data_IF_619028941619
#
_entry.id   IF_619028941619
#
_cell.length_a   1.000
_cell.length_b   1.000
_cell.length_c   1.000
_cell.angle_alpha   90.00
_cell.angle_beta   90.00
_cell.angle_gamma   90.00
#
_symmetry.space_group_name_H-M   'P 1'
#
loop_
_entity.id
_entity.type
_entity.pdbx_description
1 polymer ?
#
# COMPACT_ATOMS: atom_id res chain seq x y z
N UNK A 1 14.25 -15.33 -11.76
CA UNK A 1 15.03 -15.11 -10.37
C UNK A 1 15.74 -13.91 -10.87
N UNK A 2 15.69 -12.77 -10.45
CA UNK A 2 16.08 -12.01 -10.68
C UNK A 2 17.89 -11.88 -10.61
N UNK A 3 18.75 -11.57 -11.13
CA UNK A 3 20.14 -11.58 -11.33
C UNK A 3 20.41 -9.94 -9.71
N UNK A 4 21.88 -10.72 -9.25
CA UNK A 4 22.03 -9.54 -8.28
C UNK A 4 22.31 -8.22 -8.98
N UNK A 5 22.77 -8.14 -10.33
CA UNK A 5 23.37 -7.11 -10.59
C UNK A 5 22.22 -6.44 -11.68
N UNK A 6 20.87 -7.23 -12.24
CA UNK A 6 19.93 -6.85 -13.04
C UNK A 6 19.43 -4.85 -11.80
N UNK A 7 19.15 -4.22 -13.18
CA UNK A 7 18.11 -3.20 -13.56
C UNK A 7 17.20 -2.95 -13.23
N UNK A 8 17.06 -2.79 -11.44
CA UNK A 8 15.68 -2.56 -10.86
C UNK A 8 15.11 -1.22 -10.80
N UNK A 9 14.17 -0.54 -11.53
CA UNK A 9 13.27 0.48 -11.15
C UNK A 9 12.39 0.43 -10.18
N UNK A 10 12.45 1.12 -9.09
CA UNK A 10 11.15 1.47 -7.76
C UNK A 10 10.34 2.87 -8.08
N UNK A 11 9.31 2.81 -8.49
CA UNK A 11 8.53 4.05 -8.84
C UNK A 11 7.83 3.71 -7.48
N UNK A 12 7.99 5.63 -6.85
CA UNK A 12 7.42 5.97 -5.57
C UNK A 12 8.62 5.42 -4.29
N UNK A 13 9.75 5.44 -4.74
CA UNK A 13 10.68 4.66 -3.59
C UNK A 13 10.84 5.73 -2.49
N UNK A 14 10.14 6.93 -2.47
CA UNK A 14 10.66 8.03 -1.26
C UNK A 14 8.86 7.64 -0.58
N UNK A 15 8.02 7.24 -1.10
CA UNK A 15 6.88 6.62 -0.13
C UNK A 15 7.04 5.34 0.46
N UNK A 16 6.27 5.04 1.90
CA UNK A 16 5.90 3.36 2.70
C UNK A 16 6.86 2.49 2.00
N UNK A 17 5.53 2.35 0.81
CA UNK A 17 5.92 1.31 0.24
C UNK A 17 7.52 0.74 -0.52
N UNK A 18 7.38 2.05 -1.75
CA UNK A 18 8.57 1.85 -2.30
C UNK A 18 10.26 2.12 -1.69
N UNK A 19 10.19 2.82 -0.78
CA UNK A 19 11.21 2.81 0.17
C UNK A 19 11.52 1.59 1.14
N UNK A 20 10.44 1.04 1.66
CA UNK A 20 10.45 -0.47 2.06
C UNK A 20 11.31 -1.61 0.75
N UNK A 21 10.45 -1.86 0.01
CA UNK A 21 11.21 -2.45 -1.22
C UNK A 21 12.71 -1.97 -1.67
N UNK A 22 13.03 -1.16 -1.25
CA UNK A 22 14.07 -0.86 -1.67
C UNK A 22 15.37 -0.96 -0.80
N UNK A 23 14.74 -0.66 0.23
CA UNK A 23 15.43 -1.79 1.94
C UNK A 23 15.89 -3.37 1.67
N UNK A 24 14.67 -3.86 1.13
CA UNK A 24 14.34 -5.48 1.13
C UNK A 24 15.55 -5.77 -0.24
N UNK A 25 15.49 -5.04 -1.26
CA UNK A 25 16.20 -5.27 -2.39
C UNK A 25 17.64 -4.73 -1.77
N UNK A 26 17.82 -3.91 -1.15
CA UNK A 26 19.45 -3.71 -0.65
C UNK A 26 19.87 -4.94 0.08
N UNK A 27 18.84 -5.39 1.21
CA UNK A 27 19.22 -6.22 2.09
C UNK A 27 19.30 -7.87 1.72
N UNK A 28 18.83 -7.88 0.73
CA UNK A 28 19.06 -9.14 -0.10
C UNK A 28 20.42 -9.00 -1.24
N UNK A 29 21.16 -7.98 -0.84
CA UNK A 29 22.41 -7.45 -2.21
C UNK A 29 22.00 -7.22 -3.76
N UNK A 30 21.09 -6.69 -3.84
CA UNK A 30 20.84 -6.19 -5.34
C UNK A 30 21.16 -4.96 -5.57
N UNK A 31 22.43 -4.30 -6.10
CA UNK A 31 22.66 -3.30 -5.84
C UNK A 31 22.56 -2.31 -7.24
N UNK A 32 21.99 -2.87 -8.22
CA UNK A 32 21.71 -2.12 -9.62
C UNK A 32 20.26 -1.40 -9.39
N UNK A 33 19.62 -0.60 -8.28
CA UNK A 33 18.44 0.00 -8.01
C UNK A 33 18.41 1.21 -8.61
N UNK A 34 17.83 1.55 -9.88
CA UNK A 34 17.45 3.40 -10.01
C UNK A 34 15.58 3.76 -9.82
N UNK A 35 15.87 4.50 -8.98
CA UNK A 35 14.89 5.51 -8.48
C UNK A 35 15.33 6.99 -9.28
N UNK A 36 13.92 7.57 -9.68
CA UNK A 36 13.32 8.94 -9.45
C UNK A 36 12.81 9.78 -8.75
N UNK A 37 12.74 10.37 -8.28
CA UNK A 37 12.13 11.75 -7.37
C UNK A 37 11.32 12.15 -8.22
N UNK A 38 9.82 12.75 -7.60
CA UNK A 38 8.69 13.20 -8.53
C UNK A 38 9.31 14.48 -9.84
N UNK A 39 10.72 15.60 -9.20
CA UNK A 39 10.96 16.38 -9.94
C UNK A 39 12.16 16.10 -10.88
N UNK A 40 12.27 14.81 -10.94
CA UNK A 40 13.02 14.37 -11.67
C UNK A 40 12.71 13.55 -13.09
N UNK A 41 11.16 13.37 -12.76
CA UNK A 41 10.59 11.69 -13.94
C UNK A 41 9.19 12.17 -13.07
N UNK A 42 8.31 13.17 -13.43
CA UNK A 42 6.85 13.10 -13.57
C UNK A 42 6.27 11.92 -13.95
N UNK A 43 5.45 10.91 -13.62
CA UNK A 43 4.65 9.90 -14.05
C UNK A 43 3.43 10.12 -14.57
N UNK A 44 2.63 11.10 -14.64
CA UNK A 44 1.75 12.01 -15.31
C UNK A 44 2.24 12.47 -16.95
N UNK A 45 3.65 12.88 -16.92
CA UNK A 45 4.32 12.51 -18.24
C UNK A 45 4.38 12.23 -18.96
N UNK A 46 3.62 11.41 -20.02
CA UNK A 46 3.71 10.14 -20.91
C UNK A 46 5.08 10.58 -21.50
N UNK A 47 5.70 11.39 -22.17
CA UNK A 47 6.87 12.02 -22.83
C UNK A 47 8.08 11.58 -21.59
N UNK A 48 8.01 12.04 -20.94
CA UNK A 48 9.19 11.77 -19.74
C UNK A 48 9.45 10.36 -19.45
N UNK A 49 8.93 9.58 -18.93
CA UNK A 49 8.32 7.79 -18.83
C UNK A 49 9.10 8.08 -20.09
N UNK A 50 8.27 8.04 -21.03
CA UNK A 50 8.90 6.98 -22.50
C UNK A 50 10.17 7.48 -22.60
N UNK A 51 10.55 8.59 -22.51
CA UNK A 51 12.28 9.02 -22.25
C UNK A 51 13.28 8.43 -21.41
N UNK A 52 12.26 8.41 -20.01
CA UNK A 52 13.02 7.34 -18.99
C UNK A 52 13.65 5.95 -19.50
N UNK A 53 12.17 5.40 -19.81
CA UNK A 53 12.75 3.70 -20.42
C UNK A 53 13.25 3.21 -21.50
N UNK A 54 13.07 4.29 -22.82
CA UNK A 54 13.95 4.23 -23.66
C UNK A 54 15.45 4.26 -23.27
N UNK A 55 16.04 5.37 -22.43
CA UNK A 55 17.27 5.47 -21.67
C UNK A 55 17.96 4.43 -20.48
N UNK A 56 17.20 4.65 -20.00
CA UNK A 56 17.17 3.33 -18.79
C UNK A 56 16.86 1.89 -19.26
N UNK A 57 15.99 1.74 -19.49
CA UNK A 57 15.47 0.23 -20.01
C UNK A 57 15.95 -0.84 -18.92
N UNK A 58 14.98 -0.54 -17.79
CA UNK A 58 15.26 -1.43 -16.44
C UNK A 58 14.65 -2.84 -17.19
N UNK A 59 15.24 -3.98 -16.35
CA UNK A 59 14.95 -4.85 -16.39
C UNK A 59 13.94 -5.43 -15.69
N UNK A 60 13.85 -5.07 -14.49
CA UNK A 60 12.69 -5.30 -13.53
C UNK A 60 12.10 -3.58 -13.03
N UNK A 61 10.52 -4.06 -12.89
CA UNK A 61 9.96 -2.65 -12.19
C UNK A 61 9.20 -2.94 -11.21
N UNK A 62 9.17 -2.20 -9.99
CA UNK A 62 8.20 -2.17 -9.08
C UNK A 62 7.46 -1.13 -9.00
N UNK A 63 5.86 -0.65 -9.27
CA UNK A 63 5.12 0.28 -9.59
C UNK A 63 4.66 0.38 -8.17
N UNK A 64 5.36 0.84 -7.46
CA UNK A 64 4.78 1.62 -5.50
C UNK A 64 4.01 3.05 -5.66
N UNK A 65 4.19 3.87 -6.66
CA UNK A 65 3.92 4.70 -6.96
C UNK A 65 2.71 4.75 -7.23
N UNK A 66 1.76 5.81 -6.57
CA UNK A 66 -0.01 5.93 -6.33
C UNK A 66 -0.06 7.23 -5.81
N UNK A 67 -1.01 7.94 -6.15
CA UNK A 67 -1.84 9.24 -4.98
C UNK A 67 -2.82 7.99 -4.39
N UNK A 68 -2.15 8.51 -3.30
CA UNK A 68 -2.87 7.78 -1.79
C UNK A 68 -3.55 8.66 -0.56
N UNK A 69 -4.01 8.23 -0.22
CA UNK A 69 -5.19 9.21 0.92
C UNK A 69 -5.87 8.26 1.69
N UNK A 70 -6.38 8.95 2.60
CA UNK A 70 -7.40 8.45 3.36
C UNK A 70 -8.94 9.13 2.90
N UNK A 71 -9.80 8.48 3.93
CA UNK A 71 -11.55 8.47 3.05
C UNK A 71 -11.95 9.85 2.96
N UNK A 72 -11.31 11.17 3.80
CA UNK A 72 -11.41 12.22 3.50
C UNK A 72 -11.26 12.80 1.93
N UNK A 73 -9.45 12.11 2.12
CA UNK A 73 -9.10 12.95 0.69
C UNK A 73 -9.62 12.09 -0.37
N UNK A 74 -10.05 11.08 -0.23
CA UNK A 74 -10.23 10.50 -1.16
C UNK A 74 -12.00 10.88 -2.19
N UNK A 75 -12.84 11.01 -0.87
CA UNK A 75 -14.19 11.83 -1.38
C UNK A 75 -13.36 13.20 -1.59
N UNK A 76 -13.22 13.88 -1.45
CA UNK A 76 -12.68 15.45 -1.72
C UNK A 76 -12.09 15.79 -3.08
N UNK A 77 -11.89 14.47 -3.78
CA UNK A 77 -10.27 14.77 -5.15
C UNK A 77 -11.32 13.56 -6.01
N UNK A 78 -12.30 12.92 -6.35
CA UNK A 78 -12.76 11.74 -6.80
C UNK A 78 -12.07 11.80 -8.15
N UNK A 79 -12.41 12.84 -9.19
CA UNK A 79 -11.31 13.01 -10.43
C UNK A 79 -10.30 13.21 -10.53
N UNK A 80 -9.41 13.48 -9.33
CA UNK A 80 -8.04 13.74 -9.22
C UNK A 80 -7.65 12.64 -9.00
N UNK A 81 -7.70 11.61 -8.12
CA UNK A 81 -7.60 10.28 -7.31
C UNK A 81 -7.32 9.48 -8.67
N UNK A 82 -8.78 9.34 -9.73
CA UNK A 82 -8.57 8.58 -10.77
C UNK A 82 -7.94 8.99 -11.93
N UNK A 83 -8.02 10.17 -12.39
CA UNK A 83 -6.87 10.65 -13.13
C UNK A 83 -5.56 10.64 -13.17
N UNK A 84 -4.96 10.86 -11.91
CA UNK A 84 -3.04 10.69 -11.70
C UNK A 84 -2.82 9.45 -11.31
N UNK A 85 -3.71 8.65 -10.71
CA UNK A 85 -3.36 6.87 -10.88
C UNK A 85 -3.36 6.40 -12.18
N UNK A 86 -4.78 6.45 -13.06
CA UNK A 86 -4.79 5.71 -14.31
C UNK A 86 -3.44 6.27 -14.81
N UNK A 87 -3.26 7.62 -15.24
CA UNK A 87 -2.16 8.24 -15.77
C UNK A 87 -0.77 7.99 -15.52
N UNK A 88 -0.23 7.90 -14.22
CA UNK A 88 0.99 7.19 -13.81
C UNK A 88 1.26 5.93 -14.37
N UNK A 89 -0.24 4.88 -14.05
CA UNK A 89 0.19 3.62 -14.07
C UNK A 89 0.19 3.02 -15.50
N UNK A 90 -0.60 3.58 -16.24
CA UNK A 90 -0.79 3.62 -17.99
C UNK A 90 0.73 4.01 -18.58
N UNK A 91 1.21 5.00 -17.84
CA UNK A 91 2.62 5.61 -18.38
C UNK A 91 3.65 4.73 -18.27
N UNK A 92 3.71 4.23 -16.35
CA UNK A 92 4.86 2.82 -16.39
C UNK A 92 4.74 1.87 -16.81
N UNK A 93 3.51 1.11 -17.18
CA UNK A 93 3.26 -0.34 -16.96
C UNK A 93 3.29 -0.04 -19.10
N UNK A 94 2.69 0.75 -19.74
CA UNK A 94 3.13 0.98 -20.71
C UNK A 94 4.11 0.88 -21.67
N UNK A 95 5.41 1.94 -21.07
CA UNK A 95 6.31 2.00 -21.48
C UNK A 95 7.52 0.84 -20.96
N UNK A 96 7.29 0.30 -19.79
CA UNK A 96 7.84 -0.85 -19.33
C UNK A 96 7.83 -1.78 -20.79
N UNK A 97 6.49 -2.59 -20.78
CA UNK A 97 6.14 -3.09 -22.49
C UNK A 97 6.99 -2.95 -23.34
N UNK A 98 6.97 -1.68 -23.52
CA UNK A 98 7.41 -1.41 -24.74
C UNK A 98 8.89 -1.22 -25.02
N UNK A 99 10.02 -0.84 -23.93
CA UNK A 99 11.14 -1.27 -23.72
C UNK A 99 11.82 -2.29 -23.10
N UNK A 100 10.50 -3.37 -23.44
CA UNK A 100 11.61 -5.20 -23.46
C UNK A 100 11.60 -5.38 -21.69
N UNK A 101 11.06 -4.73 -20.83
CA UNK A 101 11.40 -4.64 -19.34
C UNK A 101 10.99 -6.24 -19.18
N UNK A 102 11.36 -6.95 -18.80
CA UNK A 102 11.18 -8.96 -18.29
C UNK A 102 10.15 -9.26 -17.43
N UNK A 103 9.77 -8.17 -16.54
CA UNK A 103 8.91 -8.34 -15.18
C UNK A 103 8.60 -7.33 -14.45
N UNK A 104 7.26 -7.43 -14.40
CA UNK A 104 6.92 -5.99 -13.18
C UNK A 104 5.76 -6.47 -12.63
N UNK A 105 6.05 -5.61 -11.16
CA UNK A 105 5.09 -6.36 -10.21
C UNK A 105 4.21 -4.59 -9.83
N UNK A 106 3.03 -4.57 -10.12
CA UNK A 106 1.90 -3.40 -10.01
C UNK A 106 1.25 -3.91 -8.38
N UNK A 107 1.84 -2.79 -7.82
CA UNK A 107 0.95 -2.70 -6.12
C UNK A 107 -0.55 -2.04 -6.58
N UNK A 108 -1.41 -2.95 -6.20
CA UNK A 108 -2.36 -2.75 -6.33
C UNK A 108 -3.55 -2.35 -5.07
N UNK A 109 -4.63 -2.35 -4.29
CA UNK A 109 -4.91 -2.51 -2.76
C UNK A 109 -6.39 -3.09 -2.83
N UNK A 110 -6.43 -3.43 -1.31
CA UNK A 110 -7.47 -4.45 -1.03
C UNK A 110 -8.84 -3.64 -1.47
N UNK A 111 -8.90 -2.31 -1.90
CA UNK A 111 -10.19 -1.50 -1.69
C UNK A 111 -10.56 -1.64 -3.33
N UNK A 112 -9.93 -2.65 -4.28
CA UNK A 112 -10.77 -3.12 -5.78
C UNK A 112 -11.70 -4.15 -5.29
N UNK A 113 -11.77 -4.64 -4.20
CA UNK A 113 -13.07 -5.84 -3.96
C UNK A 113 -14.08 -5.28 -3.69
N UNK A 114 -14.99 -5.80 -4.08
CA UNK A 114 -16.75 -5.86 -3.60
C UNK A 114 -16.62 -5.41 -2.24
N UNK A 115 -17.15 -3.88 -1.84
CA UNK A 115 -17.97 -3.29 -0.28
C UNK A 115 -18.23 -4.86 0.34
N UNK A 116 -19.04 -5.58 0.01
CA UNK A 116 -20.25 -6.92 0.62
C UNK A 116 -19.40 -7.82 0.10
N UNK A 117 -17.99 -8.14 -0.11
CA UNK A 117 -17.37 -9.30 -0.54
C UNK A 117 -17.78 -10.39 1.00
N UNK A 118 -17.66 -11.91 -0.07
CA UNK A 118 -17.49 -12.45 1.21
C UNK A 118 -15.98 -12.77 1.97
N UNK A 119 -16.17 -12.88 3.45
CA UNK A 119 -14.76 -12.44 4.55
C UNK A 119 -14.44 -14.13 4.32
N UNK A 120 -13.22 -14.68 4.24
CA UNK A 120 -12.07 -12.86 3.62
C UNK A 120 -12.43 -13.28 2.14
N UNK A 121 -11.90 -11.79 1.56
CA UNK A 121 -11.81 -11.92 0.18
C UNK A 121 -10.75 -12.79 -0.26
N UNK A 122 -11.60 -13.48 -1.48
CA UNK A 122 -10.65 -14.13 -2.11
C UNK A 122 -10.34 -13.31 -3.90
N UNK A 123 -8.75 -13.37 -4.49
CA UNK A 123 -8.87 -12.39 -5.64
C UNK A 123 -9.83 -12.68 -6.80
N UNK A 124 -10.88 -14.24 -6.37
CA UNK A 124 -11.72 -14.19 -7.48
C UNK A 124 -13.22 -13.76 -7.33
N UNK A 125 -13.15 -12.52 -6.20
CA UNK A 125 -14.45 -11.28 -5.96
C UNK A 125 -14.37 -10.05 -6.57
N UNK A 126 -13.14 -10.41 -7.28
CA UNK A 126 -12.63 -9.09 -8.33
C UNK A 126 -13.98 -8.79 -9.14
N UNK A 127 -14.42 -7.44 -9.35
CA UNK A 127 -15.45 -7.55 -10.38
C UNK A 127 -17.25 -8.23 -9.81
N UNK A 128 -17.35 -8.93 -8.88
CA UNK A 128 -18.24 -9.66 -8.60
C UNK A 128 -19.32 -7.99 -7.75
N UNK A 129 -19.45 -7.64 -7.63
CA UNK A 129 -20.56 -6.74 -6.60
C UNK A 129 -19.92 -5.08 -7.13
N UNK A 130 -20.51 -4.68 -6.23
CA UNK A 130 -20.40 -2.85 -6.23
C UNK A 130 -18.77 -2.50 -5.32
N UNK A 131 -18.56 -0.90 -5.81
CA UNK A 131 -17.11 -0.96 -4.66
C UNK A 131 -17.86 -0.39 -3.82
N UNK A 132 -16.40 0.34 -2.63
CA UNK A 132 -16.63 1.22 -1.81
C UNK A 132 -17.14 2.89 -2.51
N UNK A 133 -18.15 3.45 -2.23
CA UNK A 133 -18.19 4.84 -2.50
C UNK A 133 -17.32 5.81 -2.59
N UNK A 134 -16.64 5.50 -1.25
CA UNK A 134 -16.22 6.69 -1.01
C UNK A 134 -14.71 6.55 -1.58
N UNK A 135 -14.04 5.55 -1.95
CA UNK A 135 -12.91 5.47 -2.86
C UNK A 135 -13.06 4.77 -4.02
N UNK A 136 -13.99 4.43 -4.87
CA UNK A 136 -14.49 4.15 -5.96
C UNK A 136 -13.22 4.55 -7.06
N UNK A 137 -13.27 5.66 -7.04
CA UNK A 137 -12.39 6.39 -8.09
C UNK A 137 -10.79 5.95 -8.42
N UNK A 138 -10.58 5.76 -6.81
CA UNK A 138 -9.27 5.02 -6.71
C UNK A 138 -9.49 3.71 -6.75
N UNK A 139 -10.39 2.91 -6.69
CA UNK A 139 -10.62 1.36 -7.17
C UNK A 139 -9.93 1.51 -8.23
N UNK A 140 -11.35 1.88 -8.97
CA UNK A 140 -11.50 2.16 -10.67
C UNK A 140 -9.62 2.11 -11.07
N UNK A 141 -9.36 3.25 -10.65
CA UNK A 141 -7.85 3.22 -11.35
C UNK A 141 -7.08 2.07 -11.23
N UNK A 142 -6.75 1.17 -9.64
CA UNK A 142 -6.15 -0.13 -9.32
C UNK A 142 -6.83 -0.95 -10.16
N UNK A 143 -7.66 -1.40 -10.47
CA UNK A 143 -8.45 -1.85 -11.67
C UNK A 143 -8.10 -2.12 -12.89
N UNK A 144 -7.89 -0.88 -13.34
CA UNK A 144 -7.39 -0.61 -14.87
C UNK A 144 -6.19 -1.03 -14.55
N UNK A 145 -4.84 -0.57 -14.12
CA UNK A 145 -3.78 -1.14 -13.71
C UNK A 145 -3.69 -2.66 -13.70
N UNK A 146 -3.89 -3.00 -12.98
CA UNK A 146 -4.76 -4.71 -12.85
C UNK A 146 -4.67 -5.04 -13.66
N UNK A 147 -5.81 -4.81 -14.69
CA UNK A 147 -6.60 -5.52 -15.96
C UNK A 147 -5.62 -5.21 -16.86
N UNK A 148 -4.52 -4.08 -17.06
CA UNK A 148 -3.71 -3.66 -18.06
C UNK A 148 -2.05 -4.91 -18.25
N UNK A 149 -2.05 -4.94 -16.92
CA UNK A 149 -0.98 -6.44 -16.64
C UNK A 149 -1.23 -7.48 -17.06
N UNK A 150 -2.76 -7.97 -16.76
CA UNK A 150 -3.33 -9.42 -17.23
C UNK A 150 -2.89 -8.93 -19.07
N UNK A 151 -4.02 -8.04 -19.26
CA UNK A 151 -3.86 -8.17 -20.95
C UNK A 151 -2.57 -8.35 -21.67
N UNK A 152 -1.96 -7.62 -21.12
CA UNK A 152 -0.41 -7.75 -21.78
C UNK A 152 0.20 -8.60 -21.40
N UNK A 153 0.41 -9.63 -20.79
CA UNK A 153 0.08 -10.95 -19.74
C UNK A 153 -0.32 -11.74 -21.25
N UNK A 154 -1.38 -11.45 -21.90
CA UNK A 154 -2.71 -12.52 -22.28
C UNK A 154 -1.89 -12.49 -23.84
N UNK A 155 -1.83 -10.88 -24.33
CA UNK A 155 -2.17 -10.63 -25.82
C UNK A 155 -0.17 -10.76 -26.27
N UNK A 156 0.83 -10.19 -25.15
CA UNK A 156 2.16 -10.12 -25.24
C UNK A 156 3.06 -11.18 -24.87
N UNK A 157 2.30 -11.87 -23.66
CA UNK A 157 3.47 -12.93 -23.08
C UNK A 157 4.05 -12.27 -22.32
N UNK A 158 4.17 -11.55 -21.77
CA UNK A 158 4.65 -10.46 -20.64
C UNK A 158 4.82 -11.29 -19.09
N UNK A 159 5.55 -11.05 -18.28
CA UNK A 159 5.30 -11.59 -16.89
C UNK A 159 5.13 -10.36 -15.70
N UNK A 160 4.15 -9.88 -16.00
CA UNK A 160 3.45 -8.92 -15.13
C UNK A 160 2.40 -9.09 -14.28
N UNK A 161 3.18 -9.13 -12.81
CA UNK A 161 2.29 -9.47 -12.02
C UNK A 161 1.91 -8.40 -10.87
N UNK A 162 0.77 -9.08 -10.30
CA UNK A 162 -0.23 -7.48 -9.33
C UNK A 162 -0.28 -8.12 -8.05
N UNK A 163 -0.03 -7.48 -6.90
CA UNK A 163 0.08 -7.61 -5.31
C UNK A 163 -1.34 -6.57 -5.08
N UNK A 164 -2.09 -7.12 -4.02
CA UNK A 164 -3.42 -6.54 -3.18
C UNK A 164 -3.06 -6.40 -1.97
N UNK A 165 -2.39 -5.83 -1.61
CA UNK A 165 -2.08 -5.72 -0.02
C UNK A 165 -3.42 -4.52 0.70
N UNK A 166 -3.41 -5.68 2.16
CA UNK A 166 -4.38 -4.94 2.92
C UNK A 166 -4.12 -3.43 3.64
N UNK A 167 -4.41 -3.37 4.49
CA UNK A 167 -3.90 -2.03 5.12
C UNK A 167 -2.67 -1.88 5.47
N UNK A 168 -1.51 -1.13 5.54
CA UNK A 168 -0.32 -1.14 5.45
C UNK A 168 0.21 0.02 6.60
N UNK A 169 0.80 -0.23 7.22
CA UNK A 169 1.38 0.64 8.24
C UNK A 169 3.43 0.24 8.63
N UNK A 170 4.17 1.44 9.06
CA UNK A 170 5.60 1.13 8.85
C UNK A 170 6.45 2.34 9.07
N UNK A 171 7.63 2.51 8.63
CA UNK A 171 8.61 3.62 8.56
C UNK A 171 8.14 4.44 7.24
N UNK A 172 8.13 5.43 7.20
CA UNK A 172 7.45 5.98 5.89
C UNK A 172 6.59 6.53 5.66
N UNK A 173 5.40 6.65 6.81
CA UNK A 173 4.51 6.46 6.70
C UNK A 173 3.75 7.80 6.58
N UNK A 174 2.33 8.41 6.46
CA UNK A 174 2.19 9.26 6.45
C UNK A 174 1.21 9.51 7.89
N UNK A 175 1.66 10.72 8.54
CA UNK A 175 1.56 11.20 9.29
C UNK A 175 0.44 12.38 9.83
N UNK A 176 0.11 12.57 8.34
CA UNK A 176 -0.54 13.93 8.54
C UNK A 176 -2.10 13.92 9.13
N UNK A 177 -2.48 14.86 9.86
CA UNK A 177 -4.19 14.87 11.27
C UNK A 177 -5.06 14.33 10.69
N UNK A 178 -5.41 15.03 9.48
CA UNK A 178 -6.55 14.60 8.26
C UNK A 178 -6.76 13.52 7.34
N UNK A 179 -5.38 13.31 6.61
CA UNK A 179 -5.61 12.71 5.59
C UNK A 179 -4.34 11.18 5.56
N UNK A 180 -3.85 10.84 6.65
CA UNK A 180 -3.60 9.76 7.49
C UNK A 180 -4.49 8.30 6.91
N UNK A 181 -4.05 7.18 7.39
CA UNK A 181 -5.04 6.05 7.81
C UNK A 181 -5.28 5.97 9.11
N UNK A 182 -5.97 5.16 9.45
CA UNK A 182 -6.32 4.90 10.79
C UNK A 182 -4.98 4.53 11.61
N UNK A 183 -4.31 3.63 11.88
CA UNK A 183 -3.35 3.44 12.50
C UNK A 183 -2.36 4.68 12.58
N UNK A 184 -1.69 5.09 11.85
CA UNK A 184 -0.70 6.70 11.57
C UNK A 184 -1.28 7.80 12.45
N UNK A 185 -2.79 7.54 11.77
CA UNK A 185 -3.56 8.76 12.93
C UNK A 185 -3.47 8.39 14.30
N UNK A 186 -3.76 7.58 14.81
CA UNK A 186 -3.74 7.19 16.40
C UNK A 186 -2.32 7.17 17.00
N UNK A 187 -1.30 6.96 16.08
CA UNK A 187 -0.47 6.83 16.85
C UNK A 187 0.32 8.60 16.86
N UNK A 188 0.00 9.21 15.63
CA UNK A 188 0.67 11.09 15.85
C UNK A 188 -0.88 11.43 16.98
N UNK A 189 -2.10 11.02 16.96
CA UNK A 189 -3.13 12.13 18.18
C UNK A 189 -2.88 11.53 19.85
N UNK A 190 -2.06 10.22 19.92
CA UNK A 190 -1.87 9.90 21.48
C UNK A 190 -0.43 9.83 21.53
N UNK A 191 0.13 10.31 21.03
CA UNK A 191 1.41 11.18 21.46
C UNK A 191 1.07 12.46 21.61
N UNK A 192 0.67 13.20 20.57
CA UNK A 192 0.06 14.39 20.89
C UNK A 192 -0.43 14.76 22.55
N UNK A 193 -1.46 13.91 22.34
CA UNK A 193 -2.06 13.95 23.80
C UNK A 193 -0.96 13.88 24.98
N UNK A 194 -0.73 12.81 24.77
CA UNK A 194 0.29 12.19 26.07
C UNK A 194 1.36 13.29 25.79
N UNK A 195 2.23 14.17 25.39
CA UNK A 195 2.80 15.25 25.34
C UNK A 195 2.10 16.59 26.36
N UNK A 196 0.88 16.97 25.41
CA UNK A 196 0.17 18.07 25.69
C UNK A 196 -0.59 17.73 26.66
N UNK A 197 -0.60 16.20 27.83
CA UNK A 197 -1.44 16.30 29.30
C UNK A 197 -2.85 15.79 29.22
N UNK A 198 -3.21 15.53 27.74
CA UNK A 198 -4.75 15.58 27.76
C UNK A 198 -5.43 14.55 28.41
N UNK A 199 -6.24 14.79 28.99
CA UNK A 199 -7.53 13.80 29.57
C UNK A 199 -8.21 12.98 28.81
N UNK A 200 -8.46 13.43 28.19
CA UNK A 200 -9.32 12.25 26.57
C UNK A 200 -8.81 12.50 25.44
N UNK A 201 -9.35 11.53 24.36
CA UNK A 201 -9.22 11.23 23.10
C UNK A 201 -10.30 11.06 22.55
N UNK A 202 -10.48 12.18 21.17
CA UNK A 202 -12.06 11.77 20.55
C UNK A 202 -11.04 10.60 19.45
N UNK A 203 -12.01 9.14 19.42
CA UNK A 203 -11.77 9.26 18.13
C UNK A 203 -13.05 8.88 17.30
N UNK A 204 -13.17 8.43 15.67
CA UNK A 204 -14.19 8.58 14.84
C UNK A 204 -14.91 7.28 14.95
N UNK A 205 -16.01 7.29 14.96
CA UNK A 205 -17.26 5.83 15.14
C UNK A 205 -17.31 5.29 16.09
N UNK A 206 -17.54 4.40 16.29
CA UNK A 206 -17.92 3.20 17.37
C UNK A 206 -16.73 2.40 17.69
N UNK A 207 -15.88 2.37 16.93
CA UNK A 207 -14.39 0.88 16.72
C UNK A 207 -15.36 -0.21 16.39
N UNK A 208 -16.18 -0.31 16.20
CA UNK A 208 -16.46 -1.63 15.87
C UNK A 208 -15.92 -2.59 14.80
N UNK A 209 -15.43 -1.42 13.12
CA UNK A 209 -15.17 -2.10 11.75
C UNK A 209 -13.96 -3.28 12.63
N UNK A 210 -13.62 -4.37 11.84
CA UNK A 210 -12.84 -5.05 11.80
C UNK A 210 -11.84 -5.01 10.84
N UNK A 211 -10.41 -4.70 10.87
CA UNK A 211 -9.47 -4.62 9.90
C UNK A 211 -8.05 -5.43 9.91
N UNK A 212 -7.64 -5.59 9.40
CA UNK A 212 -6.39 -6.26 8.93
C UNK A 212 -5.17 -5.33 8.67
N UNK A 213 -4.65 -5.79 9.06
CA UNK A 213 -2.95 -4.70 8.86
C UNK A 213 -1.75 -5.72 8.81
N UNK A 214 -0.66 -5.25 8.04
CA UNK A 214 0.47 -5.93 7.18
C UNK A 214 1.58 -4.97 7.62
N UNK A 215 2.83 -5.17 8.21
CA UNK A 215 3.91 -4.30 8.33
C UNK A 215 4.56 -4.10 6.93
N UNK A 216 5.15 -2.84 6.37
CA UNK A 216 5.14 -2.89 5.28
C UNK A 216 6.52 -3.35 4.62
N UNK A 217 7.18 -3.87 6.16
CA UNK A 217 8.36 -4.36 5.41
C UNK A 217 8.29 -5.71 5.08
N UNK A 218 7.01 -6.27 5.61
CA UNK A 218 6.73 -7.58 5.17
C UNK A 218 5.71 -7.50 3.87
N UNK A 219 5.63 -6.52 3.63
CA UNK A 219 4.98 -6.31 2.45
C UNK A 219 6.30 -6.85 1.15
N UNK A 220 7.23 -5.78 1.56
CA UNK A 220 8.20 -5.59 0.74
C UNK A 220 9.10 -6.97 0.64
N UNK A 221 9.22 -7.63 1.32
CA UNK A 221 9.66 -9.21 1.35
C UNK A 221 8.79 -9.71 0.65
N UNK A 222 7.43 -10.01 0.24
CA UNK A 222 6.64 -10.61 -0.20
C UNK A 222 6.57 -10.09 -1.88
N UNK A 223 6.73 -8.96 -2.07
CA UNK A 223 7.04 -8.59 -3.42
C UNK A 223 8.48 -8.41 -3.58
N UNK A 224 9.98 -8.64 -3.32
CA UNK A 224 10.84 -9.68 -3.75
C UNK A 224 10.82 -11.03 -4.42
N UNK A 225 9.98 -11.36 -3.22
CA UNK A 225 10.15 -13.06 -3.34
C UNK A 225 9.17 -13.21 -4.69
N UNK A 226 7.72 -12.65 -4.60
CA UNK A 226 7.28 -12.81 -6.02
C UNK A 226 7.91 -12.47 -7.17
N UNK A 227 8.43 -11.12 -7.24
CA UNK A 227 9.31 -10.98 -8.24
C UNK A 227 10.01 -12.33 -8.66
N UNK A 228 10.71 -12.71 -7.67
CA UNK A 228 11.95 -14.13 -8.08
C UNK A 228 10.73 -15.92 -8.52
N UNK A 229 10.07 -15.78 -7.72
CA UNK A 229 8.93 -17.26 -7.22
C UNK A 229 8.20 -17.11 -8.07
N UNK A 230 7.31 -15.93 -8.44
CA UNK A 230 5.71 -16.35 -9.08
C UNK A 230 5.68 -15.31 -10.48
N UNK A 231 4.97 -16.54 -11.13
CA UNK A 231 5.13 -16.00 -12.55
C UNK A 231 3.39 -16.43 -12.86
N UNK A 232 2.51 -15.56 -13.64
CA UNK A 232 1.13 -15.94 -13.93
C UNK A 232 0.48 -14.65 -13.66
N UNK A 233 -1.01 -14.62 -14.46
CA UNK A 233 -1.92 -13.72 -14.34
C UNK A 233 -2.97 -13.63 -12.99
N UNK A 234 -2.78 -14.30 -12.44
CA UNK A 234 -3.80 -14.30 -11.41
C UNK A 234 -3.40 -12.92 -9.65
N UNK A 235 -3.35 -11.72 -9.35
CA UNK A 235 -3.27 -11.61 -8.35
C UNK A 235 -2.99 -12.49 -7.33
N UNK A 236 -2.33 -11.32 -6.19
CA UNK A 236 -1.75 -12.51 -4.81
C UNK A 236 -1.88 -11.33 -4.06
N UNK A 237 -2.87 -11.67 -2.88
CA UNK A 237 -3.42 -10.95 -2.26
C UNK A 237 -2.17 -11.24 -0.80
N UNK A 238 -1.96 -9.48 -0.30
CA UNK A 238 -0.79 -9.41 0.58
C UNK A 238 -1.53 -8.92 2.06
N UNK A 239 -1.35 -10.28 2.60
CA UNK A 239 -1.90 -9.96 4.47
C UNK A 239 -1.38 -10.85 5.04
N UNK A 240 -1.96 -10.31 6.73
CA UNK A 240 -1.63 -11.48 7.60
C UNK A 240 -2.83 -12.59 7.85
N UNK A 241 -3.63 -12.93 7.49
CA UNK A 241 -5.07 -13.41 7.58
C UNK A 241 -5.71 -13.15 9.43
N UNK A 242 -5.25 -12.03 10.03
CA UNK A 242 -5.50 -11.63 11.58
C UNK A 242 -6.50 -10.46 11.03
N UNK A 243 -7.61 -10.65 11.71
CA UNK A 243 -7.96 -9.23 12.24
C UNK A 243 -8.62 -8.70 13.54
N UNK A 244 -8.67 -7.42 13.69
CA UNK A 244 -8.78 -6.94 14.90
C UNK A 244 -10.08 -5.76 15.13
N UNK A 245 -10.75 -5.44 15.86
CA UNK A 245 -11.77 -4.16 15.84
C UNK A 245 -10.73 -3.00 16.00
N UNK A 246 -10.97 -1.82 15.76
CA UNK A 246 -10.64 -0.28 15.51
C UNK A 246 -10.95 -0.21 17.03
N UNK A 247 -11.29 -0.40 17.61
CA UNK A 247 -11.23 -0.44 19.43
C UNK A 247 -10.08 -1.06 19.61
N UNK A 248 -9.88 -2.11 19.23
CA UNK A 248 -8.94 -3.09 19.80
C UNK A 248 -7.47 -2.93 19.64
N UNK A 249 -7.73 -2.28 18.42
CA UNK A 249 -6.08 -1.40 17.88
C UNK A 249 -5.82 0.23 18.53
N UNK A 250 -7.15 0.56 18.85
CA UNK A 250 -6.97 1.87 19.73
C UNK A 250 -6.51 1.82 20.99
N UNK A 251 -6.58 0.73 21.09
CA UNK A 251 -6.42 0.60 22.66
C UNK A 251 -4.96 0.29 22.65
N UNK A 252 -4.59 -0.91 22.05
CA UNK A 252 -3.08 -1.24 21.69
C UNK A 252 -1.98 -0.06 21.49
N UNK A 253 -2.27 0.66 20.37
CA UNK A 253 -1.78 1.98 19.88
C UNK A 253 -1.77 2.96 21.44
N UNK A 254 -2.49 3.17 21.83
CA UNK A 254 -2.59 3.71 23.39
C UNK A 254 -1.77 3.25 24.06
N UNK A 255 -2.07 1.80 24.19
CA UNK A 255 -0.33 1.08 25.49
C UNK A 255 0.70 1.55 24.67
N UNK A 256 0.90 1.46 23.51
CA UNK A 256 2.19 1.49 22.74
C UNK A 256 3.03 2.67 23.30
N UNK A 257 2.01 3.86 23.08
CA UNK A 257 2.59 5.22 22.96
C UNK A 257 2.72 5.35 23.97
N UNK A 258 2.21 5.19 25.17
CA UNK A 258 2.19 5.01 26.47
C UNK A 258 0.90 6.49 27.26
N UNK A 259 0.07 6.51 26.63
CA UNK A 259 -1.11 7.26 26.80
C UNK A 259 -1.96 6.53 27.48
N UNK A 260 -2.69 7.35 28.63
CA UNK A 260 -3.23 6.48 30.33
C UNK A 260 -4.40 7.16 30.17
N UNK A 261 -4.99 8.48 29.44
CA UNK A 261 -5.86 9.28 29.47
C UNK A 261 -7.54 8.21 28.53
N UNK A 262 -8.29 9.10 29.10
CA UNK A 262 -9.99 8.06 28.33
C UNK A 262 -9.75 8.07 27.18
N UNK A 263 -10.42 7.16 26.64
CA UNK A 263 -10.53 7.38 25.02
C UNK A 263 -12.53 7.79 24.77
N UNK A 264 -12.65 8.62 23.96
CA UNK A 264 -13.86 8.81 23.60
C UNK A 264 -14.37 8.33 22.17
N UNK A 265 -15.59 8.47 21.86
CA UNK A 265 -16.35 7.88 20.34
C UNK A 265 -17.20 9.34 20.16
N UNK A 266 -16.96 9.64 18.69
CA UNK A 266 -17.80 10.34 18.07
C UNK A 266 -18.23 9.79 17.14
N UNK A 267 -19.84 9.14 17.44
CA UNK A 267 -20.19 8.25 16.49
C UNK A 267 -21.08 9.37 15.83
N UNK A 268 -20.85 10.67 15.21
CA UNK A 268 -21.37 11.09 14.50
C UNK A 268 -20.53 10.84 13.06
N UNK A 269 -19.24 10.36 13.21
CA UNK A 269 -18.05 10.17 12.42
C UNK A 269 -18.48 8.98 11.50
N UNK A 270 -18.46 8.50 10.33
CA UNK A 270 -18.74 7.15 9.54
C UNK A 270 -18.09 6.07 10.07
N UNK A 271 -17.83 4.80 10.42
CA UNK A 271 -17.88 3.96 10.69
C UNK A 271 -16.85 3.59 9.51
N UNK A 272 -17.03 3.60 8.13
CA UNK A 272 -16.68 3.05 6.81
C UNK A 272 -17.08 1.62 6.87
N UNK A 273 -16.04 0.74 5.86
CA UNK A 273 -16.82 -0.68 5.59
C UNK A 273 -16.61 -1.38 6.54
N UNK A 274 -17.80 -2.34 6.92
CA UNK A 274 -17.57 -3.30 8.06
C UNK A 274 -16.41 -4.05 8.41
N UNK A 275 -15.95 -5.00 7.40
CA UNK A 275 -15.03 -5.67 7.74
C UNK A 275 -14.22 -5.67 6.47
N UNK A 276 -12.90 -5.99 6.62
CA UNK A 276 -11.60 -6.35 5.51
C UNK A 276 -10.82 -7.09 5.76
N UNK A 277 -10.93 -8.55 5.66
CA UNK A 277 -9.95 -9.51 5.96
C UNK A 277 -10.02 -10.19 4.41
N UNK A 278 -8.16 -10.28 3.85
CA UNK A 278 -7.77 -11.15 2.78
C UNK A 278 -7.26 -12.28 2.96
N UNK A 279 -8.05 -13.41 2.16
CA UNK A 279 -7.80 -14.83 1.94
C UNK A 279 -6.34 -14.48 1.36
N UNK A 280 -5.24 -14.92 2.24
CA UNK A 280 -4.35 -15.31 2.14
C UNK A 280 -3.19 -16.60 1.64
N UNK A 281 -4.21 -17.54 1.52
CA UNK A 281 -4.07 -18.64 1.63
C UNK A 281 -3.03 -18.95 0.09
N UNK A 282 -3.38 -18.50 -1.08
CA UNK A 282 -2.53 -18.18 -2.23
C UNK A 282 -0.88 -17.31 -2.30
N UNK A 283 -0.51 -16.32 -0.90
CA UNK A 283 0.56 -16.43 -0.89
C UNK A 283 1.65 -17.33 0.13
N UNK A 284 0.53 -17.79 1.12
CA UNK A 284 0.68 -19.28 1.70
C UNK A 284 0.92 -20.19 1.45
N UNK A 285 0.07 -20.56 0.21
CA UNK A 285 0.89 -21.63 -0.38
C UNK A 285 2.35 -21.75 -1.87
N UNK A 286 1.87 -20.48 -2.16
CA UNK A 286 3.64 -19.94 -2.89
C UNK A 286 4.66 -20.23 -1.88
N UNK A 287 4.63 -20.23 -0.24
CA UNK A 287 5.45 -20.04 0.40
C UNK A 287 6.47 -19.42 1.37
N UNK A 288 5.27 -18.23 1.54
CA UNK A 288 5.28 -16.63 1.70
C UNK A 288 4.80 -16.92 2.97
N UNK A 289 5.45 -16.18 4.19
CA UNK A 289 4.60 -15.93 5.33
C UNK A 289 5.29 -14.60 6.18
N UNK A 290 4.46 -13.74 6.47
CA UNK A 290 4.23 -12.70 7.28
C UNK A 290 5.45 -13.12 8.14
N UNK A 291 6.56 -11.68 8.96
CA UNK A 291 6.86 -12.04 9.78
C UNK A 291 6.50 -11.24 11.24
N UNK A 292 6.73 -10.31 10.78
CA UNK A 292 6.48 -9.11 12.04
C UNK A 292 5.04 -8.78 12.67
N UNK A 293 4.88 -9.48 13.90
CA UNK A 293 3.35 -9.11 14.44
C UNK A 293 2.94 -7.85 14.77
N UNK A 294 1.79 -7.56 15.09
CA UNK A 294 1.17 -6.41 14.65
C UNK A 294 2.06 -5.59 16.17
N UNK A 295 2.16 -5.76 17.20
CA UNK A 295 2.22 -5.63 18.35
C UNK A 295 3.84 -4.52 18.02
N UNK A 296 4.72 -5.39 17.32
CA UNK A 296 6.09 -5.16 17.19
C UNK A 296 6.56 -4.28 15.91
N UNK A 297 5.38 -4.46 15.18
CA UNK A 297 5.44 -3.44 14.21
C UNK A 297 4.70 -2.25 14.27
N UNK A 298 4.10 -1.83 14.81
CA UNK A 298 3.45 -1.06 15.45
C UNK A 298 4.67 -0.02 16.57
N UNK A 299 5.31 -0.69 17.37
CA UNK A 299 6.46 -0.11 18.24
C UNK A 299 7.36 0.38 17.19
N UNK A 300 7.78 -0.61 16.02
CA UNK A 300 8.96 0.27 15.52
C UNK A 300 8.17 1.38 14.47
N UNK A 301 6.64 1.74 14.16
CA UNK A 301 6.19 2.47 13.32
C UNK A 301 6.30 3.65 14.52
N UNK A 302 6.21 3.85 15.56
CA UNK A 302 6.18 4.79 16.51
C UNK A 302 7.57 5.10 16.95
N UNK A 303 8.62 4.30 16.86
CA UNK A 303 10.13 4.85 16.67
C UNK A 303 10.39 5.49 15.47
N UNK A 304 10.13 4.97 14.17
CA UNK A 304 10.06 6.06 13.12
C UNK A 304 9.51 7.69 13.11
N UNK A 305 7.90 7.03 13.69
CA UNK A 305 7.32 8.66 13.63
C UNK A 305 8.19 9.43 14.96
N UNK A 306 8.79 8.92 15.56
CA UNK A 306 9.61 9.91 16.86
C UNK A 306 11.23 10.18 16.12
N UNK A 307 11.30 9.51 15.20
CA UNK A 307 13.06 9.94 14.31
C UNK A 307 12.65 10.47 13.88
N UNK A 308 11.36 10.72 12.64
CA UNK A 308 11.29 11.38 11.41
C UNK A 308 10.25 12.98 11.43
N UNK A 309 10.41 13.75 12.09
CA UNK A 309 9.42 14.42 12.47
C UNK A 309 9.22 15.53 11.31
N UNK A 310 10.02 15.61 9.98
CA UNK A 310 9.33 15.76 8.93
C UNK A 310 8.24 15.09 8.07
N UNK A 311 8.26 13.74 8.62
CA UNK A 311 7.17 13.33 8.23
C UNK A 311 5.52 13.05 8.63
N UNK A 312 5.72 13.26 10.13
CA UNK A 312 4.87 14.25 10.43
C UNK A 312 4.09 15.14 10.69
N UNK A 313 4.84 16.20 9.66
CA UNK A 313 4.28 17.42 9.40
C UNK A 313 3.87 17.26 7.43
N UNK A 314 3.64 16.56 7.08
CA UNK A 314 3.21 15.94 5.78
C UNK A 314 1.93 15.18 6.04
#
# INVERSE_FOLDING_TARGET
MMEKNSKIYVAGHRGMVGSAIVRELKKQGYNNIVVRTHNELDLLCQKDVEGFFSEEKPEYVFLAAAKVGGILANESALADFMYDNIMLEMNVIHSAWKNGCKKLEFLGSSCIYPRLAKQPMKEECLLTGELEKTNEAYALAKISGLKYCEFLNRQYGTDYISVMPTNLYGPNDNYHPMHSHVLPALIRRFHEAKIEGKRSVTCWGDGSPLREFLYVDDLANLCVFLMNHYSGNETVNAGTGKELSIWELTDLVANIVGYHGSIEWDLSKPNGTPRKLLDISKATKLGWVYKTELEDGIRLAYQDFLDNPIRAER
#
